data_IF_288489336365
#
_entry.id   IF_288489336365
#
_cell.length_a   1.000
_cell.length_b   1.000
_cell.length_c   1.000
_cell.angle_alpha   90.00
_cell.angle_beta   90.00
_cell.angle_gamma   90.00
#
_symmetry.space_group_name_H-M   'P 1'
#
loop_
_entity.id
_entity.type
_entity.pdbx_description
1 polymer ?
#
# COMPACT_ATOMS: atom_id res chain seq x y z
N UNK A 1 -11.41 14.62 15.01
CA UNK A 1 -10.57 13.14 15.13
C UNK A 1 -11.29 12.46 13.81
N UNK A 2 -10.49 12.49 12.40
CA UNK A 2 -10.76 11.33 11.82
C UNK A 2 -10.21 9.64 12.22
N UNK A 3 -11.08 9.31 12.67
CA UNK A 3 -10.91 7.72 12.92
C UNK A 3 -11.33 6.66 11.98
N UNK A 4 -10.02 6.20 11.15
CA UNK A 4 -10.13 5.46 10.19
C UNK A 4 -10.17 4.03 11.04
N UNK A 5 -11.93 3.49 10.64
CA UNK A 5 -11.38 2.13 11.58
C UNK A 5 -10.66 0.68 10.71
N UNK A 6 -11.07 1.03 9.51
CA UNK A 6 -10.53 0.45 8.28
C UNK A 6 -9.63 1.02 7.39
N UNK A 7 -8.39 1.49 7.86
CA UNK A 7 -7.89 1.54 6.31
C UNK A 7 -7.49 1.33 5.13
N UNK A 8 -7.66 0.71 4.10
CA UNK A 8 -7.56 0.57 2.85
C UNK A 8 -6.26 0.98 2.19
N UNK A 9 -4.92 0.21 1.79
CA UNK A 9 -3.90 0.68 0.96
C UNK A 9 -4.38 0.18 -0.17
N UNK A 10 -4.06 1.05 -1.04
CA UNK A 10 -3.97 0.72 -2.02
C UNK A 10 -2.46 0.58 -2.67
N UNK A 11 -2.03 -0.72 -3.99
CA UNK A 11 -0.28 -1.16 -4.18
C UNK A 11 -0.76 -1.39 -5.59
N UNK A 12 0.06 -0.53 -6.56
CA UNK A 12 -0.40 -0.92 -7.94
C UNK A 12 0.97 -2.21 -8.16
N UNK A 13 0.17 -3.07 -8.93
CA UNK A 13 1.08 -4.06 -9.23
C UNK A 13 1.84 -4.66 -10.61
N UNK A 14 1.86 -3.24 -10.65
CA UNK A 14 2.79 -3.43 -12.40
C UNK A 14 4.09 -3.48 -11.96
N UNK A 15 4.96 -3.72 -12.93
CA UNK A 15 6.84 -4.57 -12.79
C UNK A 15 7.19 -3.05 -12.37
N UNK A 16 8.00 -3.42 -11.54
CA UNK A 16 8.72 -1.65 -11.19
C UNK A 16 7.72 -0.81 -10.05
N UNK A 17 6.34 -0.56 -10.49
CA UNK A 17 5.54 -0.21 -9.63
C UNK A 17 5.70 -0.39 -8.19
N UNK A 18 5.03 -1.41 -8.16
CA UNK A 18 5.40 -2.03 -6.85
C UNK A 18 6.66 -1.88 -5.83
N UNK A 19 7.89 -2.02 -6.68
CA UNK A 19 9.30 -2.08 -6.09
C UNK A 19 9.03 -0.15 -5.50
N UNK A 20 8.89 0.61 -6.38
CA UNK A 20 8.82 1.85 -6.08
C UNK A 20 8.16 2.51 -5.33
N UNK A 21 6.92 1.68 -4.76
CA UNK A 21 5.88 2.04 -3.57
C UNK A 21 6.51 1.67 -2.71
N UNK A 22 7.27 0.16 -2.21
CA UNK A 22 8.03 -0.37 -1.08
C UNK A 22 9.32 0.36 -0.90
N UNK A 23 9.99 1.18 -1.98
CA UNK A 23 11.32 2.02 -1.77
C UNK A 23 11.15 2.19 -0.27
N UNK A 24 12.63 3.09 -0.55
CA UNK A 24 13.00 3.71 1.06
C UNK A 24 11.97 4.67 0.71
N UNK A 25 11.95 5.49 -0.19
CA UNK A 25 11.39 7.04 -0.36
C UNK A 25 9.98 6.57 -0.88
N UNK A 26 9.43 5.20 -0.88
CA UNK A 26 8.36 4.98 -1.71
C UNK A 26 6.53 5.14 -0.39
N UNK A 27 5.40 5.91 -0.83
CA UNK A 27 4.81 6.29 -0.68
C UNK A 27 4.01 5.47 -0.10
N UNK A 28 3.73 4.28 -0.43
CA UNK A 28 2.93 3.06 -0.03
C UNK A 28 3.49 2.48 1.45
N UNK A 29 4.80 2.34 1.69
CA UNK A 29 5.53 2.09 2.63
C UNK A 29 5.09 3.61 3.80
N UNK A 30 5.23 4.25 3.32
CA UNK A 30 5.11 6.01 4.49
C UNK A 30 3.50 5.76 4.80
N UNK A 31 2.89 5.74 4.48
CA UNK A 31 1.55 5.86 4.70
C UNK A 31 1.20 4.03 5.19
N UNK A 32 1.61 3.12 5.22
CA UNK A 32 1.42 1.94 5.59
C UNK A 32 1.81 1.98 7.22
N UNK A 33 3.03 2.61 7.49
CA UNK A 33 3.83 2.85 8.76
C UNK A 33 3.37 4.33 9.66
N UNK A 34 2.46 5.33 8.58
CA UNK A 34 1.97 6.52 9.51
C UNK A 34 0.67 5.49 9.83
N UNK A 35 0.07 5.06 9.16
CA UNK A 35 -1.33 3.57 9.64
C UNK A 35 -1.03 2.93 10.95
N UNK A 36 0.62 2.26 10.93
CA UNK A 36 0.34 1.96 12.25
C UNK A 36 1.03 2.41 13.55
N UNK A 37 1.44 3.69 13.10
CA UNK A 37 1.49 4.46 14.21
C UNK A 37 0.49 5.25 14.71
N UNK A 38 -0.42 5.05 13.88
CA UNK A 38 -1.98 5.96 14.82
C UNK A 38 -2.65 4.69 15.22
N UNK A 39 -2.02 3.14 15.34
CA UNK A 39 -2.67 2.47 15.89
C UNK A 39 -3.78 1.79 15.50
N UNK A 40 -3.59 2.03 13.91
CA UNK A 40 -4.55 0.86 13.10
C UNK A 40 -3.70 -0.61 13.10
N UNK A 41 -4.86 -1.56 13.66
CA UNK A 41 -4.53 -2.66 13.85
C UNK A 41 -4.95 -4.00 12.98
N UNK A 42 -5.73 -3.21 11.78
CA UNK A 42 -6.42 -3.87 10.57
C UNK A 42 -6.38 -2.95 9.43
N UNK A 43 -5.62 -3.99 8.69
CA UNK A 43 -5.03 -3.18 6.91
C UNK A 43 -5.44 -3.87 6.34
N UNK A 44 -6.15 -3.18 5.41
CA UNK A 44 -6.69 -3.90 3.75
C UNK A 44 -6.00 -3.26 3.18
N UNK A 45 -5.71 -4.74 1.99
CA UNK A 45 -4.60 -4.26 0.75
C UNK A 45 -5.10 -4.49 -0.21
N UNK A 46 -5.38 -3.68 -1.37
CA UNK A 46 -5.96 -3.73 -2.50
C UNK A 46 -4.79 -3.49 -3.65
N UNK A 47 -4.79 -4.59 -4.13
CA UNK A 47 -3.32 -4.61 -5.40
C UNK A 47 -4.54 -4.14 -6.79
N UNK A 48 -3.98 -3.31 -7.42
CA UNK A 48 -4.42 -2.74 -8.81
C UNK A 48 -3.56 -2.71 -9.87
N UNK A 49 -3.79 -2.68 -11.28
CA UNK A 49 -3.19 -3.10 -12.31
C UNK A 49 -3.03 -4.46 -12.62
N UNK A 50 -3.83 -5.13 -11.59
CA UNK A 50 -3.24 -6.83 -11.89
C UNK A 50 -3.04 -7.24 -13.39
N UNK A 51 -3.71 -7.07 -14.63
CA UNK A 51 -3.43 -6.79 -15.72
C UNK A 51 -2.07 -6.78 -16.36
N UNK A 52 -1.50 -5.58 -15.84
CA UNK A 52 0.13 -4.85 -15.96
C UNK A 52 1.14 -5.82 -15.66
N UNK A 53 1.01 -6.85 -14.95
CA UNK A 53 2.23 -8.30 -14.44
C UNK A 53 1.95 -9.20 -15.84
N UNK A 54 3.34 -8.94 -16.21
CA UNK A 54 3.92 -9.78 -16.94
C UNK A 54 3.91 -11.58 -16.03
N UNK A 55 3.42 -12.35 -16.75
CA UNK A 55 3.33 -14.07 -15.92
C UNK A 55 4.38 -14.15 -16.27
N UNK A 56 5.07 -14.66 -15.20
CA UNK A 56 5.97 -16.36 -15.38
C UNK A 56 5.92 -17.12 -16.20
#
# INVERSE_FOLDING_TARGET
PSQADCPVLIVAGGVGEFEAGISKNGQTREHALLAFTLGVKQLIVGVNKMDSTEPP
#
